data_IF_713606848457
#
_entry.id   IF_713606848457
#
_cell.length_a   1.000
_cell.length_b   1.000
_cell.length_c   1.000
_cell.angle_alpha   90.00
_cell.angle_beta   90.00
_cell.angle_gamma   90.00
#
_symmetry.space_group_name_H-M   'P 1'
#
loop_
_entity.id
_entity.type
_entity.pdbx_description
1 polymer ?
#
# COMPACT_ATOMS: atom_id res chain seq x y z
N UNK A 1 -9.76 -20.76 3.09
CA UNK A 1 -9.13 -19.81 4.27
C UNK A 1 -7.76 -20.04 4.19
N UNK A 2 -6.76 -19.34 4.39
CA UNK A 2 -5.43 -19.25 5.16
C UNK A 2 -5.31 -18.16 6.30
N UNK A 3 -5.88 -18.63 7.80
CA UNK A 3 -5.23 -17.85 8.50
C UNK A 3 -4.95 -18.28 9.43
N UNK A 4 -3.74 -17.42 10.41
CA UNK A 4 -3.38 -17.96 11.41
C UNK A 4 -3.26 -16.90 12.67
N UNK A 5 -4.68 -15.65 12.39
CA UNK A 5 -5.21 -15.14 12.99
C UNK A 5 -6.02 -15.56 14.38
N UNK A 6 -5.45 -15.23 15.50
CA UNK A 6 -6.57 -15.27 16.66
C UNK A 6 -7.00 -14.46 16.55
N UNK A 7 -8.46 -14.10 16.63
CA UNK A 7 -9.30 -12.61 16.75
C UNK A 7 -9.55 -11.81 18.06
N UNK A 8 -8.40 -11.58 18.07
CA UNK A 8 -8.80 -10.96 19.74
C UNK A 8 -8.16 -9.54 19.40
N UNK A 9 -9.48 -9.15 18.80
CA UNK A 9 -8.89 -7.32 18.42
C UNK A 9 -7.77 -6.08 18.31
N UNK A 10 -8.18 -5.07 18.24
CA UNK A 10 -6.51 -3.96 18.40
C UNK A 10 -5.48 -4.51 17.37
N UNK A 11 -6.08 -5.09 15.95
CA UNK A 11 -5.00 -4.70 15.12
C UNK A 11 -4.68 -3.65 14.62
N UNK A 12 -3.11 -3.35 13.79
CA UNK A 12 -2.72 -2.89 13.17
C UNK A 12 -2.61 -3.33 11.64
N UNK A 13 -3.08 -3.15 10.96
CA UNK A 13 -3.56 -3.99 9.63
C UNK A 13 -2.16 -3.29 8.47
N UNK A 14 -1.55 -4.26 7.47
CA UNK A 14 -1.06 -3.58 6.55
C UNK A 14 -2.11 -4.26 5.35
N UNK A 15 -2.71 -3.77 4.70
CA UNK A 15 -4.07 -3.68 4.06
C UNK A 15 -3.12 -3.75 2.38
N UNK A 16 -3.37 -4.26 1.61
CA UNK A 16 -3.45 -4.66 -0.32
C UNK A 16 -2.44 -6.10 -0.51
N UNK A 17 -0.93 -5.01 -1.18
CA UNK A 17 -0.20 -6.14 -1.88
C UNK A 17 0.75 -7.16 -1.11
N UNK A 18 0.67 -7.97 -1.28
CA UNK A 18 1.56 -8.96 -0.84
C UNK A 18 2.37 -9.78 -2.36
N UNK A 19 3.07 -10.13 -2.73
CA UNK A 19 3.76 -10.53 -3.91
C UNK A 19 5.41 -10.76 -3.53
N UNK A 20 5.96 -11.75 -4.46
CA UNK A 20 7.18 -11.88 -5.01
C UNK A 20 7.66 -10.97 -5.98
N UNK A 21 9.21 -10.22 -5.62
CA UNK A 21 10.16 -9.50 -6.63
C UNK A 21 11.02 -10.65 -7.28
N UNK A 22 10.63 -11.39 -8.69
CA UNK A 22 11.32 -12.07 -9.25
C UNK A 22 12.88 -11.79 -9.32
N UNK A 23 14.14 -11.31 -8.77
CA UNK A 23 15.18 -11.02 -8.79
C UNK A 23 16.26 -12.58 -9.55
N UNK A 24 17.40 -12.28 -10.44
CA UNK A 24 17.85 -12.82 -11.23
C UNK A 24 18.80 -13.50 -10.33
N UNK A 25 18.79 -13.43 -9.08
CA UNK A 25 19.02 -14.14 -7.48
C UNK A 25 18.08 -15.13 -7.26
N UNK A 26 16.86 -15.32 -6.86
CA UNK A 26 15.42 -15.80 -6.93
C UNK A 26 14.43 -15.14 -6.38
N UNK A 27 13.52 -15.44 -5.72
CA UNK A 27 12.35 -14.72 -5.88
C UNK A 27 12.50 -14.02 -3.76
N UNK A 28 12.28 -13.04 -4.04
CA UNK A 28 12.36 -12.43 -2.71
C UNK A 28 10.83 -11.65 -1.83
N UNK A 29 10.35 -12.31 -0.84
CA UNK A 29 9.01 -11.52 -0.62
C UNK A 29 8.74 -10.12 -0.09
N UNK A 30 7.65 -9.71 -0.95
CA UNK A 30 7.74 -8.34 -1.30
C UNK A 30 6.11 -7.82 -0.67
N UNK A 31 5.45 -6.56 -1.15
CA UNK A 31 4.53 -6.07 -1.06
C UNK A 31 4.47 -4.90 0.93
N UNK A 32 4.71 -3.16 -0.24
CA UNK A 32 4.52 -2.13 1.06
C UNK A 32 3.55 -2.77 2.39
N UNK A 33 2.32 -2.82 2.15
CA UNK A 33 1.30 -3.17 3.16
C UNK A 33 2.08 -4.47 3.93
N UNK A 34 2.58 -5.30 3.35
CA UNK A 34 2.61 -6.94 4.13
C UNK A 34 4.36 -6.06 5.30
N UNK A 35 5.03 -5.53 4.62
CA UNK A 35 6.35 -5.36 4.99
C UNK A 35 5.88 -4.18 6.47
N UNK A 36 5.08 -3.54 6.18
CA UNK A 36 4.32 -2.33 7.23
C UNK A 36 3.91 -3.55 8.19
N UNK A 37 3.08 -4.33 8.17
CA UNK A 37 2.30 -5.41 9.37
C UNK A 37 3.59 -5.81 9.76
N UNK A 38 4.54 -6.43 9.14
CA UNK A 38 5.99 -7.00 9.75
C UNK A 38 6.57 -6.06 10.83
N UNK A 39 6.86 -5.01 10.48
CA UNK A 39 7.51 -4.31 11.17
C UNK A 39 6.58 -3.78 12.36
N UNK A 40 5.24 -3.60 11.81
CA UNK A 40 4.62 -3.20 13.71
C UNK A 40 4.56 -4.65 14.35
N UNK A 41 4.59 -5.98 14.04
CA UNK A 41 5.07 -7.08 14.73
C UNK A 41 6.26 -6.98 15.41
N UNK A 42 7.18 -6.52 14.61
CA UNK A 42 8.59 -6.15 15.69
C UNK A 42 8.81 -5.32 16.35
N UNK A 43 7.92 -4.16 16.63
CA UNK A 43 7.47 -3.35 18.06
C UNK A 43 6.89 -4.21 18.70
N UNK A 44 6.54 -5.25 19.03
CA UNK A 44 5.60 -5.69 19.78
C UNK A 44 4.17 -5.87 19.69
N UNK A 45 3.97 -5.16 18.65
CA UNK A 45 2.44 -4.96 18.37
C UNK A 45 1.53 -5.85 17.85
N UNK A 46 0.15 -5.25 17.69
CA UNK A 46 -0.79 -6.69 17.26
C UNK A 46 -0.59 -6.17 15.44
N UNK A 47 0.29 -6.76 14.99
CA UNK A 47 0.51 -6.82 13.34
C UNK A 47 -0.09 -7.82 12.37
N UNK A 48 -0.91 -7.09 11.11
CA UNK A 48 -1.65 -8.29 10.53
C UNK A 48 -1.72 -8.26 8.93
N UNK A 49 -1.37 -8.68 8.26
CA UNK A 49 -1.38 -8.63 7.22
C UNK A 49 -2.66 -9.06 6.32
N UNK A 50 -2.97 -8.04 5.36
CA UNK A 50 -4.42 -8.95 4.81
C UNK A 50 -4.29 -8.38 3.12
N UNK A 51 -4.47 -9.61 2.55
CA UNK A 51 -4.41 -9.89 1.26
C UNK A 51 -4.92 -10.69 0.50
N UNK A 52 -4.86 -10.90 -0.53
CA UNK A 52 -5.35 -12.13 -1.40
C UNK A 52 -3.73 -13.06 -1.99
N UNK A 53 -3.70 -14.56 -2.32
CA UNK A 53 -2.94 -15.23 -2.98
C UNK A 53 -3.70 -15.84 -4.26
N UNK A 54 -3.05 -16.31 -5.09
CA UNK A 54 -3.38 -17.49 -5.97
C UNK A 54 -3.38 -18.66 -5.23
N UNK A 55 -3.97 -20.04 -6.06
CA UNK A 55 -4.00 -21.34 -5.66
C UNK A 55 -2.98 -22.02 -6.06
N UNK A 56 -1.63 -21.42 -6.05
CA UNK A 56 -0.47 -21.56 -6.73
C UNK A 56 1.00 -22.23 -5.85
N UNK A 57 1.92 -22.46 -6.36
CA UNK A 57 2.80 -22.53 -5.62
C UNK A 57 3.54 -21.38 -4.89
N UNK A 58 3.57 -20.36 -5.47
CA UNK A 58 4.07 -19.34 -4.97
C UNK A 58 3.10 -18.88 -3.81
N UNK A 59 1.81 -18.93 -3.85
CA UNK A 59 0.76 -18.42 -2.68
C UNK A 59 0.72 -19.18 -1.57
N UNK A 60 1.38 -20.58 -1.97
CA UNK A 60 1.80 -21.51 -0.90
C UNK A 60 2.92 -21.14 -0.05
N UNK A 61 4.03 -21.26 -0.48
CA UNK A 61 5.13 -20.38 -0.78
C UNK A 61 5.56 -19.09 0.75
N UNK A 62 4.31 -18.21 -0.22
CA UNK A 62 4.02 -17.17 0.57
C UNK A 62 3.40 -17.42 2.70
N UNK A 63 2.98 -18.11 2.19
CA UNK A 63 2.28 -18.75 3.57
C UNK A 63 3.17 -19.25 4.90
N UNK A 64 4.33 -19.74 3.62
CA UNK A 64 5.31 -20.55 4.48
C UNK A 64 6.87 -19.56 4.84
N UNK A 65 6.52 -18.93 4.56
CA UNK A 65 7.79 -17.69 4.24
C UNK A 65 7.08 -16.81 5.56
N UNK A 66 5.77 -16.61 5.78
CA UNK A 66 5.10 -15.30 6.83
C UNK A 66 5.63 -16.20 8.18
N UNK A 67 5.33 -17.49 8.53
CA UNK A 67 5.06 -17.96 9.68
C UNK A 67 5.82 -17.89 10.30
N UNK A 68 7.50 -18.45 9.92
CA UNK A 68 8.68 -18.42 10.75
C UNK A 68 8.75 -17.10 11.23
N UNK A 69 8.48 -15.90 10.40
CA UNK A 69 8.42 -14.79 10.55
C UNK A 69 7.58 -14.16 11.98
N UNK A 70 6.68 -14.79 12.45
CA UNK A 70 5.77 -14.21 13.30
C UNK A 70 4.82 -13.55 12.81
N UNK A 71 4.87 -13.17 11.94
CA UNK A 71 3.39 -12.06 10.76
C UNK A 71 2.15 -13.05 10.99
N UNK A 72 1.34 -12.24 11.95
CA UNK A 72 0.22 -13.02 11.47
C UNK A 72 -0.74 -12.39 9.86
N UNK A 73 -1.52 -13.14 9.58
CA UNK A 73 -1.98 -12.59 8.47
C UNK A 73 -3.35 -13.17 7.94
N UNK A 74 -3.96 -12.84 7.27
CA UNK A 74 -4.90 -13.55 6.64
C UNK A 74 -5.56 -12.63 5.39
N UNK A 75 -5.23 -14.26 4.53
CA UNK A 75 -4.45 -14.29 3.00
C UNK A 75 -5.99 -15.29 1.76
N UNK A 76 -6.59 -13.91 1.56
CA UNK A 76 -7.60 -15.20 0.66
C UNK A 76 -7.09 -15.67 -0.62
N UNK A 77 -7.37 -17.09 -0.21
CA UNK A 77 -7.37 -18.18 -1.87
C UNK A 77 -8.36 -17.29 -2.91
N UNK A 78 -7.47 -17.05 -4.00
CA UNK A 78 -8.73 -17.09 -5.05
C UNK A 78 -7.79 -17.64 -6.49
N UNK A 79 -8.87 -17.34 -7.11
CA UNK A 79 -8.38 -18.16 -8.48
C UNK A 79 -7.38 -17.01 -9.84
N UNK A 80 -6.56 -16.06 -9.13
CA UNK A 80 -5.76 -15.50 -10.05
C UNK A 80 -4.20 -15.98 -9.46
N UNK A 81 -3.45 -15.55 -10.48
CA UNK A 81 -1.99 -16.11 -9.77
C UNK A 81 -1.74 -15.03 -8.87
N UNK A 82 -0.89 -15.95 -7.90
CA UNK A 82 -0.10 -14.82 -7.04
C UNK A 82 0.33 -13.95 -7.89
N UNK A 83 1.20 -12.54 -7.18
CA UNK A 83 1.57 -11.69 -7.36
C UNK A 83 2.78 -11.65 -7.51
N UNK A 84 3.15 -11.02 -8.63
CA UNK A 84 5.20 -10.83 -8.84
C UNK A 84 4.63 -9.98 -9.68
N UNK A 85 6.69 -9.57 -9.30
CA UNK A 85 7.55 -8.25 -10.20
C UNK A 85 8.59 -8.92 -10.39
N UNK A 86 8.52 -8.89 -12.33
CA UNK A 86 10.08 -9.29 -12.51
C UNK A 86 10.49 -7.88 -12.77
N UNK A 87 11.77 -8.34 -11.91
CA UNK A 87 13.12 -7.39 -12.18
C UNK A 87 14.09 -7.71 -13.08
N UNK A 88 14.08 -6.86 -14.26
CA UNK A 88 15.41 -7.17 -15.13
C UNK A 88 16.37 -6.21 -15.04
N UNK A 89 17.57 -6.43 -15.79
CA UNK A 89 18.74 -5.20 -15.82
C UNK A 89 18.37 -4.82 -16.72
N UNK A 90 18.62 -3.24 -17.59
CA UNK A 90 18.65 -2.48 -18.51
C UNK A 90 20.09 -2.85 -19.34
N UNK A 91 20.51 -2.66 -20.47
CA UNK A 91 21.19 -3.04 -20.91
C UNK A 91 22.64 -2.18 -19.83
N UNK A 92 22.03 -0.90 -19.21
CA UNK A 92 23.07 -0.29 -18.36
C UNK A 92 23.23 -0.30 -16.88
N UNK A 93 22.98 -1.77 -16.73
CA UNK A 93 22.76 -2.32 -15.35
C UNK A 93 21.55 -1.53 -14.43
N UNK A 94 20.77 -0.59 -15.07
CA UNK A 94 19.49 0.12 -13.94
C UNK A 94 18.26 -1.01 -13.69
N UNK A 95 17.79 -1.39 -12.94
CA UNK A 95 16.40 -2.55 -12.42
C UNK A 95 15.41 -1.82 -13.41
N UNK A 96 14.63 -2.96 -13.89
CA UNK A 96 13.13 -2.43 -14.81
C UNK A 96 12.64 -3.18 -14.03
N UNK A 97 11.68 -2.85 -13.48
CA UNK A 97 10.45 -3.53 -12.57
C UNK A 97 9.22 -3.52 -13.61
N UNK A 98 9.11 -4.55 -13.69
CA UNK A 98 7.74 -4.87 -14.39
C UNK A 98 6.37 -6.02 -13.60
N UNK A 99 5.35 -5.12 -13.24
CA UNK A 99 4.56 -5.40 -12.20
C UNK A 99 3.23 -6.27 -12.55
N UNK A 100 3.35 -7.30 -12.35
CA UNK A 100 2.46 -8.01 -13.03
C UNK A 100 0.98 -7.82 -12.96
N UNK A 101 -0.14 -7.93 -13.88
CA UNK A 101 -1.77 -7.75 -13.44
C UNK A 101 -2.45 -8.81 -13.65
N UNK A 102 -3.63 -8.86 -13.16
CA UNK A 102 -4.34 -9.71 -13.05
C UNK A 102 -4.15 -11.16 -12.07
N UNK A 103 -3.37 -10.36 -11.11
CA UNK A 103 -3.04 -11.29 -9.90
C UNK A 103 -4.11 -11.32 -8.73
N UNK A 104 -3.66 -11.97 -8.00
CA UNK A 104 -4.74 -12.11 -6.88
C UNK A 104 -4.62 -10.90 -5.59
N UNK A 105 -3.48 -10.19 -5.45
CA UNK A 105 -3.72 -8.80 -4.58
C UNK A 105 -4.64 -8.05 -5.22
N UNK A 106 -4.74 -7.91 -6.80
CA UNK A 106 -6.03 -7.11 -7.32
C UNK A 106 -7.18 -7.50 -7.24
N UNK A 107 -7.78 -8.53 -6.77
CA UNK A 107 -8.75 -9.36 -6.40
C UNK A 107 -9.28 -10.11 -5.05
N UNK A 108 -8.41 -8.26 -3.95
CA UNK A 108 -8.95 -8.85 -2.76
C UNK A 108 -10.78 -8.89 -2.24
N UNK A 109 -11.27 -10.38 -1.79
CA UNK A 109 -12.64 -10.28 -2.01
C UNK A 109 -13.19 -9.55 -0.44
N UNK A 110 -14.15 -9.27 -0.43
CA UNK A 110 -15.35 -8.66 0.64
C UNK A 110 -15.78 -10.33 1.18
N UNK A 111 -15.02 -10.38 2.50
CA UNK A 111 -15.19 -11.49 2.83
C UNK A 111 -15.94 -11.30 4.80
N UNK A 112 -16.61 -11.87 4.92
CA UNK A 112 -17.15 -11.85 6.54
C UNK A 112 -16.25 -11.86 7.90
N UNK A 113 -14.75 -12.89 7.55
CA UNK A 113 -13.74 -12.36 8.12
C UNK A 113 -13.18 -11.05 8.35
N UNK A 114 -12.57 -10.71 6.42
CA UNK A 114 -12.26 -9.25 6.53
C UNK A 114 -12.96 -8.09 7.41
N UNK A 115 -14.31 -8.48 7.32
CA UNK A 115 -14.97 -7.37 8.08
C UNK A 115 -15.32 -7.40 9.54
N UNK A 116 -14.99 -8.22 10.02
CA UNK A 116 -14.69 -9.05 11.42
C UNK A 116 -12.88 -7.79 11.36
N UNK A 117 -12.12 -8.60 10.94
CA UNK A 117 -10.78 -7.67 10.96
C UNK A 117 -10.90 -6.22 10.92
N UNK A 118 -11.93 -5.49 10.06
CA UNK A 118 -12.04 -4.30 10.05
C UNK A 118 -12.25 -4.04 10.91
N UNK A 119 -13.35 -4.40 11.97
CA UNK A 119 -14.61 -4.08 12.90
C UNK A 119 -12.99 -3.90 13.84
N UNK A 120 -12.29 -4.45 14.02
CA UNK A 120 -11.33 -5.00 15.31
C UNK A 120 -9.85 -3.76 15.22
N UNK A 121 -9.79 -3.24 13.52
CA UNK A 121 -8.53 -2.57 12.86
C UNK A 121 -8.36 -0.87 14.01
N UNK A 122 -7.43 -0.45 14.80
CA UNK A 122 -7.04 0.35 15.21
C UNK A 122 -6.17 0.89 14.42
N UNK A 123 -5.57 0.31 13.67
CA UNK A 123 -4.49 0.95 12.96
C UNK A 123 -4.26 0.53 10.89
N UNK A 124 -4.42 1.43 10.03
CA UNK A 124 -4.20 0.21 8.63
C UNK A 124 -3.25 1.22 8.18
N UNK A 125 -2.90 0.50 7.12
CA UNK A 125 -1.50 1.07 5.84
C UNK A 125 -2.35 0.36 4.73
N UNK A 126 -2.25 1.07 3.87
CA UNK A 126 -2.89 0.95 2.33
C UNK A 126 -2.07 1.72 1.65
N UNK A 127 -1.90 1.27 0.36
CA UNK A 127 -1.46 1.83 -0.97
C UNK A 127 -2.06 2.10 -2.23
N UNK A 128 -1.57 2.47 -3.15
CA UNK A 128 -2.67 3.66 -4.26
C UNK A 128 -2.35 1.65 -5.66
N UNK A 129 -1.12 0.96 -5.26
CA UNK A 129 -0.83 -0.18 -6.16
C UNK A 129 -2.26 -0.96 -6.10
N UNK A 130 -2.63 -1.57 -5.21
CA UNK A 130 -3.70 -3.10 -4.74
C UNK A 130 -4.88 -2.10 -5.30
N UNK A 131 -4.87 -0.90 -5.22
CA UNK A 131 -6.26 -0.08 -5.48
C UNK A 131 -6.61 -0.08 -7.14
N UNK A 132 -5.59 -0.48 -7.94
CA UNK A 132 -5.62 -0.49 -9.53
C UNK A 132 -6.89 -1.12 -10.22
N UNK A 133 -6.98 -2.34 -9.56
CA UNK A 133 -8.02 -3.09 -10.23
C UNK A 133 -9.68 -2.50 -9.30
N UNK A 134 -10.65 -2.36 -9.51
CA UNK A 134 -12.14 -2.07 -8.89
C UNK A 134 -12.38 -3.25 -8.16
N UNK A 135 -12.08 -4.58 -7.40
CA UNK A 135 -12.80 -5.34 -6.68
C UNK A 135 -11.48 -5.29 -5.51
N UNK A 136 -10.38 -5.37 -5.33
CA UNK A 136 -9.60 -4.95 -4.43
C UNK A 136 -9.86 -3.10 -3.99
N UNK A 137 -10.20 -2.25 -4.81
CA UNK A 137 -10.34 -0.97 -4.47
C UNK A 137 -11.60 -1.16 -3.71
N UNK A 138 -12.57 -1.65 -3.96
CA UNK A 138 -13.88 -1.79 -3.46
C UNK A 138 -13.98 -2.06 -1.56
N UNK A 139 -13.30 -3.76 -1.85
CA UNK A 139 -13.11 -4.40 -0.46
C UNK A 139 -11.85 -3.04 0.21
N UNK A 140 -11.10 -2.37 -0.09
CA UNK A 140 -10.31 -1.80 0.59
C UNK A 140 -11.43 -0.16 1.03
N UNK A 141 -11.32 0.17 0.11
CA UNK A 141 -12.80 1.31 0.52
C UNK A 141 -13.46 0.78 1.64
N UNK A 142 -14.11 0.10 1.43
CA UNK A 142 -15.11 -0.80 2.16
C UNK A 142 -14.53 -1.25 3.83
N UNK A 143 -13.25 -1.44 3.69
CA UNK A 143 -12.39 -1.65 4.87
C UNK A 143 -12.45 -0.44 5.50
N UNK A 144 -11.95 0.52 5.47
CA UNK A 144 -11.95 2.04 5.56
C UNK A 144 -13.11 2.33 6.66
N UNK A 145 -13.91 2.16 5.57
CA UNK A 145 -15.42 2.89 5.80
C UNK A 145 -16.14 1.79 7.39
N UNK A 146 -15.64 0.58 7.24
CA UNK A 146 -16.07 -0.45 8.29
C UNK A 146 -15.23 -0.46 9.75
N UNK A 147 -14.32 0.28 9.77
CA UNK A 147 -13.03 0.53 10.94
C UNK A 147 -14.02 1.27 12.02
N UNK A 148 -13.80 1.55 13.14
CA UNK A 148 -14.20 2.26 14.04
C UNK A 148 -13.91 3.63 13.73
N UNK A 149 -15.38 4.53 14.07
CA UNK A 149 -15.06 6.16 13.41
C UNK A 149 -13.82 6.95 14.57
N UNK A 150 -14.08 6.32 15.72
CA UNK A 150 -13.35 7.42 16.11
C UNK A 150 -11.62 6.52 17.33
N UNK A 151 -10.56 6.86 17.22
CA UNK A 151 -9.15 6.06 17.72
C UNK A 151 -8.73 5.52 16.93
N UNK A 152 -8.86 5.11 15.24
CA UNK A 152 -8.33 4.77 14.32
C UNK A 152 -7.19 5.90 13.63
N UNK A 153 -5.77 4.96 12.97
CA UNK A 153 -5.14 5.67 12.51
C UNK A 153 -5.39 5.14 11.25
N UNK A 154 -5.51 5.80 10.12
CA UNK A 154 -5.55 5.60 8.79
C UNK A 154 -4.47 5.74 7.65
N UNK A 155 -3.27 5.32 7.64
CA UNK A 155 -2.16 5.89 6.85
C UNK A 155 -2.04 5.67 5.17
N UNK A 156 -2.61 6.60 4.92
CA UNK A 156 -2.46 6.00 2.88
C UNK A 156 -0.98 6.71 2.58
N UNK A 157 0.03 5.48 2.51
CA UNK A 157 1.03 5.29 2.02
C UNK A 157 1.36 5.52 0.60
N UNK A 158 1.00 6.91 -0.22
CA UNK A 158 0.82 6.66 -2.11
C UNK A 158 1.57 5.90 -2.43
N UNK A 159 2.71 5.90 -2.06
CA UNK A 159 3.55 4.37 -3.12
C UNK A 159 3.44 4.31 -4.40
N UNK A 160 3.57 5.40 -5.32
CA UNK A 160 3.23 5.20 -6.85
C UNK A 160 4.07 4.24 -7.74
N UNK A 161 3.39 3.19 -8.51
CA UNK A 161 3.87 2.72 -8.91
C UNK A 161 3.64 2.66 -10.63
N UNK A 162 4.68 2.75 -11.43
CA UNK A 162 4.36 3.04 -12.99
C UNK A 162 3.26 4.45 -13.03
N UNK A 163 2.02 3.63 -13.75
CA UNK A 163 1.02 4.65 -14.03
C UNK A 163 -0.59 3.59 -13.46
N UNK A 164 -0.01 3.50 -12.38
CA UNK A 164 -1.26 2.49 -11.83
C UNK A 164 -1.94 3.16 -10.74
N UNK A 165 -2.13 4.63 -11.00
CA UNK A 165 -2.91 5.57 -10.00
C UNK A 165 -3.37 6.41 -10.95
N UNK A 166 -4.91 7.37 -10.57
CA UNK A 166 -5.39 8.20 -10.79
C UNK A 166 -5.62 9.12 -10.44
N UNK A 167 -6.03 10.39 -10.58
CA UNK A 167 -6.88 11.49 -9.68
C UNK A 167 -7.61 10.76 -8.48
N UNK A 168 -9.07 10.18 -9.43
CA UNK A 168 -10.10 9.60 -8.57
C UNK A 168 -9.12 8.68 -7.62
N UNK A 169 -8.64 8.10 -7.78
CA UNK A 169 -8.30 6.97 -6.46
C UNK A 169 -7.64 7.75 -5.56
N UNK A 170 -6.65 8.36 -5.92
CA UNK A 170 -5.92 9.58 -4.91
C UNK A 170 -6.90 10.63 -4.45
N UNK A 171 -7.63 10.97 -4.65
CA UNK A 171 -8.79 11.75 -4.16
C UNK A 171 -9.36 10.70 -2.90
N UNK A 172 -10.03 9.84 -3.35
CA UNK A 172 -11.24 9.17 -2.32
C UNK A 172 -9.95 8.62 -1.15
N UNK A 173 -8.66 8.24 -1.91
CA UNK A 173 -8.05 7.71 -0.59
C UNK A 173 -7.30 8.76 0.30
N UNK A 174 -7.42 10.12 -0.31
CA UNK A 174 -7.24 11.08 0.59
C UNK A 174 -8.13 11.12 1.79
N UNK A 175 -9.57 10.98 1.44
CA UNK A 175 -10.45 11.57 1.98
C UNK A 175 -10.86 10.61 3.02
N UNK A 176 -10.50 9.26 3.02
CA UNK A 176 -10.58 8.63 3.89
C UNK A 176 -9.12 7.75 4.61
N UNK A 177 -8.33 8.75 4.68
CA UNK A 177 -7.15 8.84 5.75
C UNK A 177 -7.01 10.03 6.41
N UNK A 178 -6.12 9.38 7.45
CA UNK A 178 -5.63 10.73 8.51
C UNK A 178 -4.43 10.74 8.86
N UNK A 179 -3.70 10.10 8.15
CA UNK A 179 -2.14 10.33 7.74
C UNK A 179 -1.81 10.05 6.38
N UNK A 180 -1.23 10.69 5.82
CA UNK A 180 -0.46 10.88 4.58
C UNK A 180 1.17 10.51 4.46
N UNK A 181 1.58 9.45 3.75
CA UNK A 181 2.65 9.41 3.64
C UNK A 181 3.16 9.64 2.30
N UNK A 182 4.13 10.07 1.83
CA UNK A 182 4.41 10.18 0.36
C UNK A 182 6.33 10.39 0.34
N UNK A 183 6.85 10.62 -0.80
CA UNK A 183 8.20 11.06 -0.69
C UNK A 183 8.15 12.61 -1.52
N UNK A 184 9.14 13.10 -1.65
CA UNK A 184 9.68 14.16 -2.70
C UNK A 184 9.15 14.42 -3.97
N UNK A 185 9.29 13.14 -4.49
CA UNK A 185 8.87 13.19 -6.19
C UNK A 185 7.61 12.55 -5.99
N UNK A 186 6.85 11.89 -5.16
CA UNK A 186 5.40 11.87 -5.23
C UNK A 186 4.82 13.11 -4.70
N UNK A 187 4.94 14.08 -3.95
CA UNK A 187 4.56 15.03 -3.69
C UNK A 187 4.36 15.99 -5.14
N UNK A 188 5.02 16.07 -5.49
CA UNK A 188 4.99 16.99 -7.28
C UNK A 188 4.48 16.33 -8.10
N UNK A 189 4.11 14.83 -8.31
CA UNK A 189 3.36 14.15 -9.08
C UNK A 189 1.84 14.11 -8.25
N UNK A 190 1.65 14.33 -7.19
CA UNK A 190 0.05 14.16 -6.37
C UNK A 190 -0.23 15.52 -6.60
N UNK A 191 1.04 16.45 -6.38
CA UNK A 191 0.29 18.07 -6.61
C UNK A 191 -0.21 18.10 -7.88
N UNK A 192 0.36 17.97 -8.90
CA UNK A 192 0.18 18.43 -10.14
C UNK A 192 -1.08 17.56 -10.58
N UNK A 193 -1.48 16.38 -10.07
CA UNK A 193 -2.40 15.54 -10.73
C UNK A 193 -4.00 16.15 -9.77
N UNK A 194 -3.77 16.90 -8.54
CA UNK A 194 -4.63 17.42 -8.19
C UNK A 194 -4.91 18.43 -8.05
N UNK A 195 -4.33 19.23 -8.98
CA UNK A 195 -4.57 20.58 -9.51
C UNK A 195 -3.99 21.52 -8.66
N UNK A 196 -3.52 21.47 -7.85
CA UNK A 196 -2.73 21.88 -6.75
C UNK A 196 -1.58 23.12 -7.33
N UNK A 197 -1.87 24.23 -7.22
CA UNK A 197 -0.92 25.37 -7.03
C UNK A 197 0.51 25.24 -6.58
N UNK A 198 1.71 25.27 -6.81
CA UNK A 198 2.89 25.12 -6.46
C UNK A 198 3.06 26.35 -5.51
N UNK A 199 2.91 26.45 -3.66
CA UNK A 199 3.23 27.43 -2.93
C UNK A 199 4.49 27.47 -3.07
N UNK A 200 5.13 28.61 -3.82
CA UNK A 200 6.43 29.29 -3.54
C UNK A 200 6.73 29.17 -2.16
N UNK A 201 8.07 29.22 -1.32
CA UNK A 201 8.57 29.50 -0.18
C UNK A 201 8.22 30.95 -0.07
N UNK A 202 7.63 31.07 0.85
CA UNK A 202 8.03 33.36 1.46
C UNK A 202 9.09 33.91 0.94
N UNK A 203 10.38 33.51 0.89
CA UNK A 203 11.61 33.53 0.23
C UNK A 203 12.26 33.60 -0.55
N UNK A 204 11.63 33.47 -1.39
CA UNK A 204 12.29 32.52 -3.07
C UNK A 204 12.33 33.65 -3.62
N UNK A 205 13.88 34.12 -4.32
CA UNK A 205 14.08 34.98 -5.20
C UNK A 205 14.09 34.00 -6.28
N UNK A 206 13.28 34.70 -8.03
CA UNK A 206 13.24 33.80 -8.81
C UNK A 206 13.82 32.95 -9.26
N UNK A 207 13.45 31.83 -8.42
CA UNK A 207 14.49 30.71 -9.27
C UNK A 207 13.19 29.92 -10.41
N UNK A 208 12.90 29.63 -11.50
CA UNK A 208 12.24 29.23 -13.05
C UNK A 208 11.35 27.77 -11.95
N UNK A 209 10.19 27.67 -12.51
CA UNK A 209 9.51 26.97 -12.88
C UNK A 209 9.87 25.47 -12.85
N UNK A 210 11.12 25.00 -13.32
CA UNK A 210 11.80 24.06 -12.85
C UNK A 210 12.77 23.45 -11.93
N UNK A 211 13.04 24.51 -10.93
CA UNK A 211 13.80 24.31 -9.74
C UNK A 211 13.63 23.05 -9.33
N UNK A 212 14.50 22.21 -8.38
CA UNK A 212 14.14 21.05 -7.56
C UNK A 212 13.48 21.65 -6.38
N UNK A 213 12.76 21.25 -5.84
CA UNK A 213 11.90 21.53 -4.75
C UNK A 213 12.61 21.17 -3.37
N UNK A 214 12.76 22.54 -2.59
CA UNK A 214 13.53 22.41 -1.06
C UNK A 214 12.76 22.09 0.31
N UNK A 215 13.22 21.82 0.98
CA UNK A 215 12.58 20.97 1.90
C UNK A 215 11.35 21.96 2.19
N UNK A 216 11.61 23.04 2.37
CA UNK A 216 10.37 24.06 3.13
C UNK A 216 9.34 24.14 1.90
N UNK A 217 9.63 24.83 -0.18
CA UNK A 217 8.72 23.86 -0.49
C UNK A 217 7.63 23.10 -0.33
N UNK A 218 8.69 21.58 0.05
CA UNK A 218 7.74 20.60 0.11
C UNK A 218 6.71 20.38 1.66
N UNK A 219 7.40 21.20 2.51
CA UNK A 219 6.83 21.39 3.25
C UNK A 219 5.16 22.29 3.46
N UNK A 220 5.26 23.40 2.69
CA UNK A 220 4.18 23.81 2.33
C UNK A 220 2.94 23.56 1.12
N UNK A 221 3.87 22.59 0.39
CA UNK A 221 3.00 21.50 -0.54
C UNK A 221 2.07 20.86 0.47
N UNK A 222 2.75 20.41 1.51
CA UNK A 222 2.17 18.93 2.31
C UNK A 222 0.77 19.80 3.17
N UNK A 223 1.15 21.12 3.04
CA UNK A 223 0.05 21.71 3.95
C UNK A 223 -1.18 22.02 2.90
N UNK A 224 -0.69 22.12 1.20
CA UNK A 224 -1.91 22.30 0.57
C UNK A 224 -2.65 21.16 0.66
N UNK A 225 -2.15 19.66 0.55
CA UNK A 225 -2.71 18.49 0.57
C UNK A 225 -3.83 18.29 2.00
N UNK A 226 -3.45 18.76 2.86
CA UNK A 226 -4.31 18.44 3.93
C UNK A 226 -5.18 19.41 4.41
N UNK A 227 -5.74 20.39 3.06
CA UNK A 227 -6.68 21.23 3.04
C UNK A 227 -8.13 20.07 2.43
#
# INVERSE_FOLDING_TARGET
>A
MASNCDIKGDYIVGLGEILFDCLPDGKKLGGAPANFAYHVSNFGLNGLAVSAIGKDEDGLRIKEELKPRGLKFHLEEVDYPTGTVQVSLSGNGIPQYDICQGVAYDNIPWTPEIEQIAKQTRGVCFGSLAQRNAVSRKTIQRFLDTMPPVGTIKVFDINLRQNWYSRELIEESLRRCNVLKLNDEEICTVSNLLGLKRIAPRNASAAGDDAPLQLVDLEAQCRGLLK
#
